data_IF_569510461111
#
_entry.id   IF_569510461111
#
_cell.length_a   1.000
_cell.length_b   1.000
_cell.length_c   1.000
_cell.angle_alpha   90.00
_cell.angle_beta   90.00
_cell.angle_gamma   90.00
#
_symmetry.space_group_name_H-M   'P 1'
#
loop_
_entity.id
_entity.type
_entity.pdbx_description
1 polymer ?
#
# COMPACT_ATOMS: atom_id res chain seq x y z
N UNK A 1 -59.96 -59.34 -34.48
CA UNK A 1 -61.09 -60.08 -33.54
C UNK A 1 -59.85 -61.36 -33.31
N UNK A 2 -59.77 -61.72 -31.73
CA UNK A 2 -58.28 -62.30 -31.12
C UNK A 2 -58.54 -63.78 -31.77
N UNK A 3 -57.11 -64.20 -32.35
CA UNK A 3 -57.09 -65.58 -32.52
C UNK A 3 -57.85 -66.22 -31.02
N UNK A 4 -57.14 -65.84 -30.01
CA UNK A 4 -57.61 -66.85 -28.77
C UNK A 4 -59.14 -66.55 -28.34
N UNK A 5 -60.03 -65.75 -29.14
CA UNK A 5 -61.71 -65.48 -28.69
C UNK A 5 -62.24 -67.35 -30.05
N UNK A 6 -61.81 -66.71 -31.29
CA UNK A 6 -61.78 -67.99 -32.27
C UNK A 6 -61.33 -69.28 -31.91
N UNK A 7 -60.84 -69.56 -30.97
CA UNK A 7 -60.19 -71.11 -30.38
C UNK A 7 -61.49 -71.05 -29.49
N UNK A 8 -61.47 -70.16 -28.32
CA UNK A 8 -62.76 -70.56 -27.06
C UNK A 8 -64.01 -70.65 -28.04
N UNK A 9 -64.31 -69.71 -29.00
CA UNK A 9 -65.88 -70.32 -29.38
C UNK A 9 -65.76 -71.29 -30.25
N UNK A 10 -65.03 -71.87 -30.89
CA UNK A 10 -64.78 -73.19 -31.39
C UNK A 10 -64.88 -74.22 -31.15
N UNK A 11 -64.51 -74.05 -29.59
CA UNK A 11 -64.22 -75.22 -28.22
C UNK A 11 -65.61 -75.38 -27.51
N UNK A 12 -66.27 -74.48 -27.39
CA UNK A 12 -67.88 -74.10 -26.52
C UNK A 12 -69.09 -74.65 -27.87
N UNK A 13 -68.60 -74.76 -29.03
CA UNK A 13 -69.49 -74.59 -30.65
C UNK A 13 -68.93 -76.66 -30.20
N UNK A 14 -67.81 -77.11 -30.37
CA UNK A 14 -67.93 -78.32 -30.66
C UNK A 14 -68.22 -79.24 -29.61
N UNK A 15 -68.29 -78.77 -28.41
CA UNK A 15 -68.57 -79.25 -27.07
C UNK A 15 -70.10 -79.20 -26.66
N UNK A 16 -70.83 -77.91 -27.34
CA UNK A 16 -72.26 -77.95 -27.69
C UNK A 16 -72.72 -78.97 -28.78
N UNK A 17 -72.07 -79.17 -29.55
CA UNK A 17 -72.59 -80.10 -30.49
C UNK A 17 -72.44 -81.62 -30.20
N UNK A 18 -71.33 -82.12 -28.96
CA UNK A 18 -70.67 -83.46 -28.74
C UNK A 18 -72.40 -83.96 -27.43
N UNK A 19 -72.31 -82.60 -26.20
CA UNK A 19 -72.96 -83.07 -25.28
C UNK A 19 -74.02 -82.66 -25.09
N UNK A 20 -74.90 -81.73 -25.69
CA UNK A 20 -76.02 -80.94 -26.04
C UNK A 20 -76.25 -80.84 -24.43
N UNK A 21 -75.55 -80.52 -23.34
CA UNK A 21 -76.38 -80.10 -22.51
C UNK A 21 -75.11 -79.19 -21.85
N UNK A 22 -75.46 -78.04 -20.53
CA UNK A 22 -74.52 -77.42 -20.11
C UNK A 22 -73.36 -77.97 -18.97
N UNK A 23 -72.01 -77.59 -19.24
CA UNK A 23 -71.08 -78.33 -18.65
C UNK A 23 -71.58 -78.01 -16.97
N UNK A 24 -71.85 -79.03 -16.23
CA UNK A 24 -71.86 -79.56 -14.93
C UNK A 24 -71.00 -78.66 -13.84
N UNK A 25 -69.55 -78.87 -14.16
CA UNK A 25 -68.56 -78.04 -13.50
C UNK A 25 -67.62 -77.80 -14.52
N UNK A 26 -67.68 -75.82 -14.06
CA UNK A 26 -66.62 -75.54 -15.20
C UNK A 26 -65.07 -75.63 -15.39
N UNK A 27 -64.99 -76.27 -14.41
CA UNK A 27 -63.24 -76.74 -14.47
C UNK A 27 -63.04 -77.64 -15.05
N UNK A 28 -64.00 -79.09 -15.58
CA UNK A 28 -63.56 -79.50 -17.01
C UNK A 28 -63.51 -78.81 -18.51
N UNK A 29 -64.72 -77.78 -18.33
CA UNK A 29 -64.09 -77.29 -19.84
C UNK A 29 -62.26 -76.53 -19.64
N UNK A 30 -62.71 -75.49 -18.53
CA UNK A 30 -61.70 -74.59 -18.17
C UNK A 30 -59.88 -75.79 -18.07
N UNK A 31 -60.13 -76.90 -17.55
CA UNK A 31 -58.71 -77.83 -17.93
C UNK A 31 -58.50 -77.97 -19.46
N UNK A 32 -59.35 -78.32 -20.11
CA UNK A 32 -59.44 -78.80 -21.85
C UNK A 32 -59.06 -77.44 -23.05
N UNK A 33 -59.60 -75.83 -22.16
CA UNK A 33 -59.53 -74.93 -22.83
C UNK A 33 -58.10 -74.69 -22.45
N UNK A 34 -57.45 -74.81 -21.14
CA UNK A 34 -55.91 -74.38 -20.71
C UNK A 34 -54.83 -75.72 -21.77
N UNK A 35 -55.06 -76.72 -21.84
CA UNK A 35 -54.75 -77.43 -22.45
C UNK A 35 -54.16 -77.93 -24.07
N UNK A 36 -55.34 -76.63 -24.76
CA UNK A 36 -55.42 -76.68 -25.62
C UNK A 36 -54.71 -75.04 -26.40
N UNK A 37 -54.69 -74.39 -25.34
CA UNK A 37 -53.97 -72.78 -25.50
C UNK A 37 -52.65 -72.89 -25.58
N UNK A 38 -51.50 -72.79 -26.88
CA UNK A 38 -50.20 -72.51 -27.02
C UNK A 38 -49.76 -72.13 -25.56
N UNK A 39 -48.87 -72.84 -25.03
CA UNK A 39 -48.42 -72.01 -23.95
C UNK A 39 -46.75 -71.45 -24.79
N UNK A 40 -46.64 -70.45 -24.86
CA UNK A 40 -46.20 -69.61 -25.04
C UNK A 40 -45.70 -68.21 -24.57
N UNK A 41 -45.23 -67.86 -23.24
CA UNK A 41 -43.63 -67.23 -22.94
C UNK A 41 -44.06 -65.91 -22.54
N UNK A 42 -43.81 -64.71 -21.56
CA UNK A 42 -44.36 -64.01 -20.70
C UNK A 42 -43.93 -62.58 -21.50
N UNK A 43 -44.78 -61.93 -21.54
CA UNK A 43 -45.15 -60.12 -21.62
C UNK A 43 -43.80 -59.72 -20.70
N UNK A 44 -42.55 -59.41 -21.62
CA UNK A 44 -41.51 -58.41 -21.29
C UNK A 44 -42.37 -57.16 -20.76
N UNK A 45 -43.11 -57.16 -19.93
CA UNK A 45 -42.91 -55.24 -19.45
C UNK A 45 -41.70 -54.85 -19.15
N UNK A 46 -41.50 -54.04 -20.01
CA UNK A 46 -39.82 -53.20 -19.94
C UNK A 46 -39.93 -52.58 -18.20
N UNK A 47 -38.70 -52.71 -17.90
CA UNK A 47 -38.66 -52.61 -16.58
C UNK A 47 -38.02 -50.74 -16.86
N UNK A 48 -38.83 -49.56 -16.70
CA UNK A 48 -37.72 -48.64 -16.44
C UNK A 48 -36.42 -48.93 -16.13
N UNK A 49 -35.28 -48.94 -17.26
CA UNK A 49 -34.14 -49.46 -17.04
C UNK A 49 -33.72 -48.15 -16.03
N UNK A 50 -33.50 -48.80 -14.61
CA UNK A 50 -33.12 -47.78 -13.59
C UNK A 50 -31.14 -47.89 -14.04
N UNK A 51 -30.98 -46.47 -14.21
CA UNK A 51 -29.27 -46.26 -14.53
C UNK A 51 -28.78 -45.98 -13.48
N UNK A 52 -28.29 -46.52 -12.82
CA UNK A 52 -27.72 -46.42 -11.68
C UNK A 52 -26.49 -45.79 -11.99
N UNK A 53 -25.99 -45.99 -13.19
CA UNK A 53 -24.47 -45.14 -13.22
C UNK A 53 -25.02 -43.44 -13.18
N UNK A 54 -26.14 -42.69 -12.79
CA UNK A 54 -26.17 -41.17 -12.97
C UNK A 54 -25.91 -41.01 -11.08
N UNK A 55 -26.42 -42.34 -10.04
CA UNK A 55 -25.80 -41.78 -8.83
C UNK A 55 -24.90 -41.61 -8.58
N UNK A 56 -23.68 -42.84 -9.38
CA UNK A 56 -22.11 -43.03 -9.64
C UNK A 56 -21.54 -41.94 -9.93
N UNK A 57 -21.87 -41.07 -11.18
CA UNK A 57 -21.69 -40.17 -12.36
C UNK A 57 -21.61 -38.87 -10.98
N UNK A 58 -22.70 -38.69 -10.50
CA UNK A 58 -22.88 -37.31 -9.77
C UNK A 58 -22.34 -37.02 -8.54
N UNK A 59 -21.94 -38.62 -7.92
CA UNK A 59 -20.88 -38.90 -6.52
C UNK A 59 -19.64 -39.20 -6.77
N UNK A 60 -19.20 -39.46 -8.07
CA UNK A 60 -17.83 -39.62 -8.83
C UNK A 60 -17.48 -38.27 -8.90
N UNK A 61 -18.24 -37.12 -9.60
CA UNK A 61 -17.91 -35.67 -9.96
C UNK A 61 -17.89 -34.93 -8.29
N UNK A 62 -18.74 -35.09 -7.85
CA UNK A 62 -18.94 -34.60 -6.11
C UNK A 62 -17.44 -34.81 -5.93
N UNK A 63 -16.43 -35.85 -5.61
CA UNK A 63 -15.59 -36.33 -5.28
C UNK A 63 -14.38 -35.91 -5.63
N UNK A 64 -14.43 -36.19 -7.22
CA UNK A 64 -13.69 -35.01 -7.99
C UNK A 64 -13.67 -33.80 -8.11
N UNK A 65 -15.02 -32.89 -7.95
CA UNK A 65 -14.80 -31.97 -7.20
C UNK A 65 -14.00 -31.11 -5.84
N UNK A 66 -13.87 -32.06 -5.14
CA UNK A 66 -13.67 -32.23 -3.99
C UNK A 66 -11.90 -32.17 -4.14
N UNK A 67 -11.39 -33.22 -4.85
CA UNK A 67 -9.87 -33.60 -5.05
C UNK A 67 -9.28 -31.99 -5.74
N UNK A 68 -9.93 -31.68 -6.99
CA UNK A 68 -9.33 -30.74 -7.39
C UNK A 68 -8.65 -29.84 -7.64
N UNK A 69 -9.63 -29.20 -5.91
CA UNK A 69 -9.71 -28.14 -5.24
C UNK A 69 -8.60 -28.45 -4.02
N UNK A 70 -8.20 -29.55 -3.49
CA UNK A 70 -7.39 -30.05 -2.72
C UNK A 70 -5.80 -30.15 -2.81
N UNK A 71 -5.94 -30.14 -4.28
CA UNK A 71 -4.45 -29.38 -5.08
C UNK A 71 -4.22 -27.86 -4.58
N UNK A 72 -3.20 -27.74 -4.25
CA UNK A 72 -3.25 -26.17 -4.23
C UNK A 72 -3.62 -25.18 -4.79
N UNK A 73 -4.37 -24.65 -5.67
CA UNK A 73 -4.72 -23.82 -6.52
C UNK A 73 -4.07 -22.52 -5.48
N UNK A 74 -2.92 -22.21 -5.60
CA UNK A 74 -2.40 -20.51 -5.94
C UNK A 74 -3.61 -19.79 -5.66
N UNK A 75 -3.86 -19.40 -4.86
CA UNK A 75 -4.56 -17.88 -4.87
C UNK A 75 -3.76 -17.07 -6.12
N UNK A 76 -4.53 -16.80 -6.98
CA UNK A 76 -4.04 -15.35 -8.17
C UNK A 76 -3.81 -14.68 -6.63
N UNK A 77 -2.49 -14.25 -6.78
CA UNK A 77 -2.10 -13.09 -6.42
C UNK A 77 -2.63 -11.83 -7.21
N UNK A 78 -4.15 -11.31 -6.79
CA UNK A 78 -4.02 -10.13 -7.57
C UNK A 78 -2.92 -9.50 -7.58
N UNK A 79 -1.93 -9.33 -8.53
CA UNK A 79 -0.91 -8.31 -8.24
C UNK A 79 -1.85 -6.59 -8.82
N UNK A 80 -1.97 -5.71 -7.59
CA UNK A 80 -2.74 -4.76 -8.05
C UNK A 80 -1.67 -4.00 -9.66
N UNK A 81 -2.51 -4.43 -10.36
CA UNK A 81 -2.56 -3.50 -11.82
C UNK A 81 -1.61 -2.50 -11.48
N UNK A 82 -0.42 -2.67 -11.92
CA UNK A 82 0.70 -1.19 -12.01
C UNK A 82 0.33 0.01 -12.28
N UNK A 83 -0.41 0.93 -11.60
CA UNK A 83 -0.41 2.48 -11.98
C UNK A 83 0.29 3.17 -13.24
N UNK A 84 -0.53 4.10 -13.81
CA UNK A 84 0.25 4.33 -14.83
C UNK A 84 1.21 5.61 -13.80
N UNK A 85 2.39 5.44 -13.91
CA UNK A 85 3.16 6.69 -13.01
C UNK A 85 2.92 7.72 -13.83
N UNK A 86 2.04 9.53 -13.14
CA UNK A 86 2.37 9.85 -13.87
C UNK A 86 3.26 10.69 -13.23
N UNK A 87 3.94 11.30 -14.22
CA UNK A 87 4.92 12.52 -14.45
C UNK A 87 5.53 12.94 -13.95
N UNK A 88 6.59 12.51 -13.15
CA UNK A 88 7.54 13.43 -13.02
C UNK A 88 9.49 13.51 -13.53
N UNK A 89 9.39 14.04 -14.30
CA UNK A 89 10.87 14.97 -14.45
C UNK A 89 11.99 13.71 -15.09
N UNK A 90 12.30 13.80 -16.44
CA UNK A 90 13.33 13.27 -17.12
C UNK A 90 14.23 14.44 -16.99
N UNK A 91 15.06 15.04 -15.69
CA UNK A 91 16.33 15.83 -16.07
C UNK A 91 18.10 14.89 -16.21
N UNK A 92 18.19 14.89 -16.96
CA UNK A 92 19.14 13.62 -16.92
C UNK A 92 20.62 14.38 -16.05
N UNK A 93 21.23 13.28 -15.50
CA UNK A 93 22.59 13.52 -15.01
C UNK A 93 23.63 12.85 -15.97
N UNK A 94 24.26 13.46 -16.99
CA UNK A 94 25.59 13.26 -17.19
C UNK A 94 26.63 12.25 -16.12
N UNK A 95 27.02 11.21 -16.20
CA UNK A 95 28.60 11.06 -15.81
C UNK A 95 28.97 9.48 -16.03
N UNK A 96 30.05 9.62 -17.07
CA UNK A 96 30.37 7.97 -17.15
C UNK A 96 31.02 7.29 -15.80
N UNK A 97 31.06 6.31 -15.44
CA UNK A 97 31.90 5.33 -14.63
C UNK A 97 31.19 4.16 -15.09
N UNK A 98 33.10 3.45 -15.78
CA UNK A 98 32.98 2.45 -16.47
C UNK A 98 32.88 0.90 -15.42
N UNK A 99 32.07 0.19 -15.73
CA UNK A 99 32.25 -0.79 -14.67
C UNK A 99 32.98 -2.01 -14.45
N UNK A 100 33.78 -2.15 -13.66
CA UNK A 100 34.67 -3.60 -13.39
C UNK A 100 34.05 -4.26 -12.36
N UNK A 101 34.27 -5.68 -12.42
CA UNK A 101 33.82 -7.05 -12.14
C UNK A 101 33.67 -6.89 -11.09
N UNK A 102 32.05 -7.26 -9.89
CA UNK A 102 31.94 -8.52 -9.02
C UNK A 102 32.65 -8.49 -8.08
N UNK A 103 32.31 -8.13 -6.81
CA UNK A 103 32.39 -8.74 -5.39
C UNK A 103 31.33 -9.18 -5.08
N UNK A 104 30.72 -10.33 -4.66
CA UNK A 104 29.46 -10.74 -3.67
C UNK A 104 29.44 -10.53 -2.52
N UNK A 105 29.30 -9.35 -1.97
CA UNK A 105 29.12 -8.77 -0.93
C UNK A 105 27.70 -9.77 0.09
N UNK A 106 28.04 -10.36 1.28
CA UNK A 106 26.71 -10.78 1.84
C UNK A 106 25.83 -10.39 2.47
N UNK A 107 24.71 -10.21 2.39
CA UNK A 107 23.41 -9.00 2.50
C UNK A 107 23.72 -8.42 4.00
N UNK A 108 24.10 -7.45 3.68
CA UNK A 108 23.75 -6.78 5.26
C UNK A 108 22.58 -6.79 6.09
N UNK A 109 23.11 -7.26 7.78
CA UNK A 109 22.01 -6.98 8.48
C UNK A 109 21.86 -5.69 9.09
N UNK A 110 20.31 -5.33 9.32
CA UNK A 110 20.40 -3.55 9.80
C UNK A 110 20.93 -4.28 10.90
N UNK A 111 22.14 -3.44 10.77
CA UNK A 111 22.69 -2.92 12.30
C UNK A 111 22.34 -1.90 12.85
N UNK A 112 20.91 -1.79 13.50
CA UNK A 112 20.46 0.02 14.02
C UNK A 112 21.52 0.16 14.90
N UNK A 113 22.05 0.89 15.05
CA UNK A 113 22.94 2.08 15.56
C UNK A 113 22.61 3.01 16.45
N UNK A 114 21.47 1.99 17.14
CA UNK A 114 20.66 2.82 17.76
C UNK A 114 20.75 2.40 19.12
N UNK A 115 21.17 3.19 20.03
CA UNK A 115 21.80 3.01 21.47
C UNK A 115 20.39 2.51 22.25
N UNK A 116 20.48 1.32 22.99
CA UNK A 116 19.59 0.58 23.67
C UNK A 116 18.74 1.64 24.80
N UNK A 117 19.12 2.63 25.41
CA UNK A 117 18.78 3.47 26.22
C UNK A 117 17.56 4.57 25.81
N UNK A 118 17.68 4.89 24.27
CA UNK A 118 16.17 5.53 23.98
C UNK A 118 15.21 4.33 23.72
N UNK A 119 14.02 4.91 24.56
CA UNK A 119 13.46 3.88 24.34
C UNK A 119 11.91 4.41 23.97
N UNK A 120 12.02 5.85 22.95
CA UNK A 120 10.90 6.48 22.51
C UNK A 120 10.69 5.62 20.85
N UNK A 121 9.05 5.18 21.08
CA UNK A 121 8.61 4.49 19.56
C UNK A 121 8.67 5.82 18.45
N UNK A 122 8.99 5.65 17.78
CA UNK A 122 8.89 6.38 16.68
C UNK A 122 8.08 5.67 15.34
N UNK A 123 6.67 5.07 15.42
CA UNK A 123 6.39 4.25 14.63
C UNK A 123 5.68 5.09 13.14
N UNK A 124 5.93 4.59 11.88
CA UNK A 124 4.93 5.17 10.74
C UNK A 124 3.87 3.64 10.45
N UNK A 125 2.88 4.21 10.53
CA UNK A 125 1.78 2.90 10.37
C UNK A 125 1.03 3.52 9.27
N UNK A 126 0.87 2.26 7.86
CA UNK A 126 0.08 2.47 6.88
C UNK A 126 -1.07 1.07 7.13
N UNK A 127 -2.12 1.49 6.47
CA UNK A 127 -3.44 1.58 6.15
C UNK A 127 -3.93 0.28 5.58
N UNK A 128 -3.94 -0.54 5.24
CA UNK A 128 -4.78 -0.80 3.71
C UNK A 128 -5.70 -1.85 3.72
N UNK A 129 -6.89 -1.47 3.75
CA UNK A 129 -7.83 -2.89 3.58
C UNK A 129 -8.63 -3.00 2.33
N UNK A 130 -9.46 -4.10 2.09
CA UNK A 130 -10.20 -4.41 1.45
C UNK A 130 -12.24 -5.09 1.77
N UNK A 131 -12.69 -4.29 2.03
CA UNK A 131 -14.35 -4.75 1.86
C UNK A 131 -14.83 -5.39 0.83
N UNK A 132 -16.02 -6.55 1.30
CA UNK A 132 -16.50 -7.01 0.35
C UNK A 132 -17.84 -6.53 0.87
N UNK A 133 -18.33 -5.75 0.22
CA UNK A 133 -20.49 -5.42 0.13
C UNK A 133 -21.14 -5.89 -0.96
N UNK A 134 -22.39 -5.92 -0.59
CA UNK A 134 -23.20 -5.61 -1.60
C UNK A 134 -23.58 -4.63 -1.74
N UNK A 135 -23.21 -3.41 -0.85
CA UNK A 135 -23.59 -1.73 -0.97
C UNK A 135 -22.49 -1.34 -0.81
N UNK A 136 -21.60 -1.04 -2.13
CA UNK A 136 -20.26 -0.55 -1.91
C UNK A 136 -20.24 1.34 -2.12
N UNK A 137 -21.14 1.93 -2.40
CA UNK A 137 -21.71 3.16 -2.80
C UNK A 137 -22.36 3.78 -1.30
N UNK A 138 -22.95 2.90 0.00
CA UNK A 138 -23.38 3.34 0.91
C UNK A 138 -22.36 3.19 1.95
N UNK A 139 -21.46 2.35 1.45
CA UNK A 139 -20.14 1.82 2.67
C UNK A 139 -19.24 2.99 2.29
N UNK A 140 -19.07 3.26 1.30
CA UNK A 140 -18.34 4.64 1.07
C UNK A 140 -18.81 5.87 1.43
N UNK A 141 -19.84 6.55 1.64
CA UNK A 141 -20.33 7.30 2.02
C UNK A 141 -20.09 7.21 3.75
N UNK A 142 -20.46 6.04 4.39
CA UNK A 142 -20.47 6.43 5.89
C UNK A 142 -18.72 5.56 6.50
N UNK A 143 -18.25 5.43 5.21
CA UNK A 143 -16.87 5.38 5.85
C UNK A 143 -16.33 6.82 5.79
N UNK A 144 -16.43 7.69 4.72
CA UNK A 144 -16.22 9.33 4.82
C UNK A 144 -16.51 9.83 5.98
N UNK A 145 -18.11 9.51 6.39
CA UNK A 145 -18.47 10.40 7.60
C UNK A 145 -18.01 10.08 9.22
N UNK A 146 -17.22 8.37 9.19
CA UNK A 146 -17.09 7.93 10.25
C UNK A 146 -15.09 8.78 10.37
N UNK A 147 -14.72 8.33 9.53
CA UNK A 147 -12.82 9.45 8.99
C UNK A 147 -13.68 10.57 9.94
N UNK A 148 -14.17 11.15 9.25
CA UNK A 148 -14.38 13.00 9.40
C UNK A 148 -14.47 13.30 10.73
N UNK A 149 -16.27 12.74 11.09
CA UNK A 149 -16.85 12.98 12.20
C UNK A 149 -16.50 12.25 13.51
N UNK A 150 -16.71 10.75 13.29
CA UNK A 150 -15.91 10.05 14.28
C UNK A 150 -14.80 9.89 14.81
N UNK A 151 -13.31 10.64 14.06
CA UNK A 151 -12.18 10.15 14.05
C UNK A 151 -11.45 11.27 14.33
N UNK A 152 -12.19 12.28 13.90
CA UNK A 152 -11.42 13.45 13.56
C UNK A 152 -10.28 13.40 12.22
N UNK A 153 -10.75 12.81 11.18
CA UNK A 153 -9.87 12.50 10.51
C UNK A 153 -10.25 13.01 9.13
N UNK A 154 -9.27 12.65 7.89
CA UNK A 154 -9.02 13.86 6.46
C UNK A 154 -9.85 12.75 5.58
N UNK A 155 -10.20 13.01 4.75
CA UNK A 155 -10.65 12.38 3.46
C UNK A 155 -9.91 13.25 2.33
N UNK A 156 -8.67 12.21 1.63
CA UNK A 156 -7.58 12.91 0.98
C UNK A 156 -8.90 12.73 -0.84
N UNK A 157 -9.06 11.37 -0.41
CA UNK A 157 -9.37 11.10 -2.10
C UNK A 157 -10.63 9.78 -2.04
N UNK A 158 -11.94 9.73 -2.97
CA UNK A 158 -12.53 8.80 -2.77
C UNK A 158 -13.41 9.24 -4.35
N UNK A 159 -13.70 7.34 -3.99
CA UNK A 159 -14.64 7.20 -5.69
C UNK A 159 -15.81 5.98 -4.57
N UNK A 160 -17.25 6.23 -5.70
CA UNK A 160 -18.50 5.39 -5.27
C UNK A 160 -18.92 5.35 -6.64
N UNK A 161 -19.11 3.79 -6.31
CA UNK A 161 -19.87 3.75 -7.21
C UNK A 161 -20.78 1.92 -6.94
N UNK A 162 -21.87 1.88 -7.71
CA UNK A 162 -22.80 0.58 -7.16
C UNK A 162 -21.72 -0.42 -7.26
N UNK A 163 -20.76 -1.10 -7.56
CA UNK A 163 -19.94 -2.20 -7.74
C UNK A 163 -18.73 -2.31 -6.83
N UNK A 164 -17.96 -0.68 -6.76
CA UNK A 164 -16.76 -0.56 -6.40
C UNK A 164 -16.57 0.81 -6.05
N UNK A 165 -15.52 1.16 -5.03
CA UNK A 165 -15.24 2.40 -4.46
C UNK A 165 -14.07 2.17 -3.68
N UNK A 166 -13.52 3.57 -3.22
CA UNK A 166 -12.59 3.44 -2.14
C UNK A 166 -12.64 4.84 -1.58
N UNK A 167 -11.91 5.16 -0.07
CA UNK A 167 -11.58 6.02 0.42
C UNK A 167 -9.81 5.87 0.97
N UNK A 168 -9.35 6.87 0.30
CA UNK A 168 -8.10 7.30 1.18
C UNK A 168 -8.03 7.95 1.70
N UNK A 169 -7.34 8.17 3.46
CA UNK A 169 -7.56 8.86 4.16
C UNK A 169 -6.22 9.39 5.22
N UNK A 170 -6.71 9.89 6.25
CA UNK A 170 -5.76 10.46 7.30
C UNK A 170 -6.52 9.97 8.53
N UNK A 171 -6.16 9.30 9.72
CA UNK A 171 -6.35 9.35 11.12
C UNK A 171 -5.75 10.05 12.23
N UNK A 172 -5.88 10.38 13.24
CA UNK A 172 -4.74 10.20 14.22
C UNK A 172 -4.26 8.91 14.93
N UNK A 173 -3.08 8.74 14.86
CA UNK A 173 -2.69 7.87 15.02
C UNK A 173 -3.19 6.99 16.76
N UNK A 174 -3.24 7.95 17.62
CA UNK A 174 -4.30 7.94 18.76
C UNK A 174 -5.18 6.97 19.05
N UNK A 175 -6.07 7.33 17.54
CA UNK A 175 -7.29 6.55 17.57
C UNK A 175 -7.28 5.30 16.64
N UNK A 176 -6.33 5.06 15.99
CA UNK A 176 -6.04 4.12 14.94
C UNK A 176 -6.92 2.75 15.38
N UNK A 177 -6.68 2.24 16.16
CA UNK A 177 -6.98 1.05 16.73
C UNK A 177 -8.81 1.03 16.89
N UNK A 178 -9.13 1.77 17.49
CA UNK A 178 -10.52 1.90 17.47
C UNK A 178 -11.08 1.99 16.16
N UNK A 179 -10.52 3.37 15.12
CA UNK A 179 -11.20 3.41 13.98
C UNK A 179 -11.12 1.78 13.09
N UNK A 180 -10.04 1.29 13.58
CA UNK A 180 -9.82 0.17 12.87
C UNK A 180 -11.25 -1.23 13.58
N UNK A 181 -11.49 -1.02 14.54
CA UNK A 181 -12.31 -1.86 15.16
C UNK A 181 -13.48 -1.57 14.30
N UNK A 182 -14.44 0.07 14.68
CA UNK A 182 -15.23 0.31 14.12
C UNK A 182 -15.16 -0.01 12.22
N UNK A 183 -14.29 -0.10 11.66
CA UNK A 183 -14.52 -0.81 10.14
C UNK A 183 -14.39 -2.40 10.51
N UNK A 184 -14.00 -2.87 11.17
CA UNK A 184 -14.26 -4.34 11.33
C UNK A 184 -15.89 -4.73 11.53
N UNK A 185 -16.08 -4.35 12.70
CA UNK A 185 -17.87 -3.83 13.22
C UNK A 185 -18.68 -3.99 11.96
N UNK A 186 -18.43 -2.57 10.81
CA UNK A 186 -19.11 -2.17 10.24
C UNK A 186 -18.90 -2.44 8.65
N UNK A 187 -18.24 -3.76 8.89
CA UNK A 187 -17.58 -4.47 7.68
C UNK A 187 -18.12 -6.15 7.45
N UNK A 188 -17.71 -6.54 8.72
CA UNK A 188 -17.45 -7.95 9.51
C UNK A 188 -16.73 -8.59 8.96
N UNK A 189 -16.03 -9.12 10.49
CA UNK A 189 -14.72 -9.62 10.40
C UNK A 189 -14.37 -10.35 9.37
N UNK A 190 -15.26 -11.31 8.39
CA UNK A 190 -15.31 -11.96 7.45
C UNK A 190 -15.42 -11.49 6.16
N UNK A 191 -15.71 -10.21 5.79
CA UNK A 191 -15.90 -9.51 4.67
C UNK A 191 -14.85 -8.06 4.35
N UNK A 192 -13.67 -8.32 5.70
CA UNK A 192 -12.82 -7.06 5.27
C UNK A 192 -11.49 -8.26 5.35
N UNK A 193 -10.57 -7.48 5.11
CA UNK A 193 -9.16 -7.87 4.49
C UNK A 193 -8.36 -7.16 4.87
N UNK A 194 -7.39 -7.00 5.98
CA UNK A 194 -6.41 -6.24 6.86
C UNK A 194 -5.11 -6.29 6.25
N UNK A 195 -4.26 -5.12 5.59
CA UNK A 195 -2.99 -5.08 5.85
C UNK A 195 -2.23 -4.28 6.71
N UNK A 196 -1.54 -3.84 7.69
CA UNK A 196 -0.94 -2.78 8.52
C UNK A 196 0.93 -3.09 8.14
N UNK A 197 0.95 -2.04 7.80
CA UNK A 197 2.31 -1.31 7.56
C UNK A 197 2.74 -0.76 8.55
N UNK A 198 3.80 -1.27 9.43
CA UNK A 198 4.53 -0.57 10.55
C UNK A 198 6.30 -0.39 10.26
N UNK A 199 6.66 0.87 10.30
CA UNK A 199 8.02 1.11 10.13
C UNK A 199 8.47 2.39 11.31
N UNK A 200 9.78 1.37 12.11
CA UNK A 200 10.27 2.67 12.74
C UNK A 200 11.32 3.58 12.46
N UNK A 201 10.82 4.75 12.65
CA UNK A 201 11.72 5.55 11.88
C UNK A 201 12.47 6.63 13.08
N UNK A 202 12.75 5.87 14.41
CA UNK A 202 13.56 6.37 15.15
C UNK A 202 15.40 6.85 14.71
N UNK A 203 15.58 5.76 14.09
CA UNK A 203 16.92 6.15 13.63
C UNK A 203 16.92 7.21 12.49
N UNK A 204 16.50 7.27 12.04
CA UNK A 204 15.81 8.69 11.07
C UNK A 204 15.44 10.11 11.53
N UNK A 205 15.10 10.09 12.83
CA UNK A 205 14.29 10.84 13.84
C UNK A 205 15.49 11.36 14.78
N UNK A 206 16.71 10.66 15.38
CA UNK A 206 17.94 10.55 15.84
C UNK A 206 19.39 11.13 15.32
N UNK A 207 18.93 11.10 13.61
CA UNK A 207 19.52 11.26 13.17
C UNK A 207 19.57 12.70 12.09
N UNK A 208 18.63 13.43 12.38
CA UNK A 208 17.63 14.90 12.36
C UNK A 208 18.27 15.17 13.21
N UNK A 209 18.09 14.78 14.24
CA UNK A 209 18.62 15.27 15.62
C UNK A 209 20.06 15.85 15.84
N UNK A 210 21.19 14.62 15.66
CA UNK A 210 22.63 14.98 15.58
C UNK A 210 22.55 16.40 14.60
N UNK A 211 22.11 15.89 13.40
CA UNK A 211 22.59 17.16 12.12
C UNK A 211 21.85 18.51 12.59
N UNK A 212 21.21 18.46 13.52
CA UNK A 212 20.64 20.15 13.61
C UNK A 212 21.84 20.31 14.70
N UNK A 213 21.80 19.54 15.87
CA UNK A 213 22.81 19.81 17.07
C UNK A 213 24.27 19.96 16.41
N UNK A 214 24.56 19.39 15.43
CA UNK A 214 25.63 19.80 14.69
C UNK A 214 25.69 20.91 14.27
N UNK A 215 24.83 21.35 13.58
CA UNK A 215 24.70 22.92 12.57
C UNK A 215 24.11 23.52 13.44
N UNK A 216 23.48 23.98 14.60
CA UNK A 216 23.22 24.92 15.70
C UNK A 216 24.34 25.08 16.35
N UNK A 217 25.74 24.06 16.39
CA UNK A 217 27.06 24.77 16.85
C UNK A 217 28.07 25.37 15.90
N UNK A 218 27.93 24.29 14.72
CA UNK A 218 28.29 25.24 13.30
C UNK A 218 27.84 26.92 13.47
N UNK A 219 26.57 27.23 13.67
CA UNK A 219 25.68 28.55 13.39
C UNK A 219 26.34 29.28 14.76
N UNK A 220 26.65 28.85 15.98
CA UNK A 220 27.23 29.74 16.57
C UNK A 220 28.82 30.02 16.80
N UNK A 221 29.08 29.07 16.07
CA UNK A 221 30.90 29.38 15.76
C UNK A 221 30.92 30.19 15.00
N UNK A 222 29.97 30.38 13.71
CA UNK A 222 30.04 31.40 12.42
C UNK A 222 29.94 32.49 13.23
N UNK A 223 28.66 33.02 13.72
CA UNK A 223 28.68 33.85 14.42
C UNK A 223 29.54 34.60 15.52
N UNK A 224 30.08 34.11 16.07
CA UNK A 224 31.27 34.23 16.82
C UNK A 224 32.56 34.58 16.07
N UNK A 225 32.38 33.93 14.71
CA UNK A 225 33.96 34.30 13.85
C UNK A 225 33.58 35.64 13.47
N UNK A 226 32.38 36.02 13.01
CA UNK A 226 31.60 37.23 12.68
C UNK A 226 31.68 37.98 13.47
N UNK A 227 31.70 38.02 14.49
CA UNK A 227 31.70 39.35 15.70
C UNK A 227 33.44 39.34 15.76
N UNK A 228 34.46 38.45 15.96
CA UNK A 228 35.81 38.43 16.28
C UNK A 228 36.43 39.41 14.74
N UNK A 229 35.77 39.14 13.52
CA UNK A 229 36.26 39.72 12.63
C UNK A 229 35.84 41.29 12.96
N UNK A 230 34.62 41.40 12.82
CA UNK A 230 34.36 42.51 13.35
C UNK A 230 34.93 43.12 14.24
N UNK A 231 35.64 43.08 15.54
CA UNK A 231 36.07 43.73 16.29
C UNK A 231 37.28 43.82 16.32
N UNK A 232 38.18 42.98 15.77
CA UNK A 232 39.74 42.68 15.09
C UNK A 232 40.05 43.60 13.59
N UNK A 233 39.01 43.86 12.62
CA UNK A 233 38.97 44.94 11.58
C UNK A 233 38.74 46.22 12.54
N UNK A 234 37.56 46.80 13.28
CA UNK A 234 38.13 48.11 14.07
C UNK A 234 38.95 47.98 14.40
N UNK A 235 39.79 47.72 15.52
CA UNK A 235 41.16 47.60 16.14
C UNK A 235 42.05 48.34 15.16
N UNK A 236 42.23 47.50 14.17
CA UNK A 236 43.39 47.50 12.85
C UNK A 236 42.93 48.91 12.18
N UNK A 237 42.16 49.34 12.00
CA UNK A 237 41.33 50.57 11.02
C UNK A 237 41.51 51.80 12.11
N UNK A 238 41.36 51.52 13.34
CA UNK A 238 41.55 52.47 14.57
C UNK A 238 43.20 52.96 14.59
N UNK A 239 43.86 51.59 14.67
CA UNK A 239 45.84 51.78 14.72
C UNK A 239 46.26 52.79 13.72
N UNK A 240 45.74 51.86 12.41
CA UNK A 240 46.09 52.67 11.02
C UNK A 240 45.41 54.04 11.19
N UNK A 241 44.17 53.98 11.51
CA UNK A 241 44.02 55.76 11.30
C UNK A 241 44.87 56.65 12.44
N UNK A 242 44.98 56.20 13.36
CA UNK A 242 45.84 57.16 14.74
C UNK A 242 47.15 57.21 13.71
N UNK A 243 48.02 56.67 13.02
CA UNK A 243 49.10 56.73 12.41
C UNK A 243 48.79 58.08 11.54
N UNK A 244 47.90 57.50 10.76
CA UNK A 244 47.98 58.62 9.31
C UNK A 244 47.55 60.42 9.84
N UNK A 245 46.44 60.46 11.47
CA UNK A 245 46.43 61.27 11.73
C UNK A 245 47.96 62.05 12.89
N UNK A 246 48.64 61.12 12.83
CA UNK A 246 49.58 61.03 13.31
C UNK A 246 50.92 62.36 12.47
N UNK A 247 51.04 61.32 11.00
CA UNK A 247 51.70 61.80 10.09
C UNK A 247 51.11 63.13 9.28
N UNK A 248 49.93 63.34 9.56
CA UNK A 248 49.21 64.57 8.98
C UNK A 248 49.54 65.82 10.29
N UNK A 249 49.38 65.44 11.60
CA UNK A 249 50.13 66.35 12.28
C UNK A 249 51.47 66.64 11.98
N UNK A 250 52.66 65.98 11.50
CA UNK A 250 53.59 66.02 11.52
C UNK A 250 53.88 67.28 10.11
N UNK A 251 53.15 66.66 9.25
CA UNK A 251 52.92 67.36 7.88
C UNK A 251 52.71 69.07 8.17
N UNK A 252 51.42 69.17 8.68
CA UNK A 252 51.02 70.51 9.33
C UNK A 252 52.20 71.15 9.80
N UNK A 253 53.38 70.86 10.87
CA UNK A 253 54.32 71.15 11.58
C UNK A 253 55.43 71.28 11.30
N UNK A 254 55.36 70.84 9.74
CA UNK A 254 56.44 70.92 9.10
C UNK A 254 56.75 71.66 7.94
N UNK A 255 55.67 71.94 7.60
CA UNK A 255 54.79 73.22 6.72
C UNK A 255 55.34 74.38 7.41
N UNK A 256 54.61 74.84 8.71
CA UNK A 256 54.74 75.86 9.46
C UNK A 256 56.36 76.01 8.93
N UNK A 257 57.53 75.32 9.30
CA UNK A 257 58.96 75.50 9.58
C UNK A 257 59.72 75.54 8.56
N UNK A 258 58.59 75.37 7.07
CA UNK A 258 59.25 75.58 6.02
C UNK A 258 59.06 76.67 5.35
N UNK A 259 57.95 77.61 5.63
CA UNK A 259 57.29 78.87 5.52
C UNK A 259 58.39 80.08 6.36
N UNK A 260 59.22 79.64 7.53
CA UNK A 260 59.93 80.51 8.30
C UNK A 260 60.98 79.95 7.89
N UNK A 261 61.66 79.22 7.53
CA UNK A 261 63.15 78.63 6.89
C UNK A 261 64.01 79.26 5.96
N UNK A 262 64.77 80.43 5.60
CA UNK A 262 65.33 81.07 4.71
C UNK A 262 66.85 80.37 3.99
N UNK A 263 67.22 79.73 4.78
CA UNK A 263 68.04 78.93 4.91
C UNK A 263 68.34 77.94 3.75
N UNK A 264 68.46 77.62 2.56
CA UNK A 264 68.19 77.23 1.30
C UNK A 264 68.99 75.39 1.63
N UNK A 265 70.28 74.85 2.58
CA UNK A 265 70.03 74.05 2.49
C UNK A 265 69.30 73.08 3.70
N UNK A 266 68.38 73.79 4.61
CA UNK A 266 68.23 73.40 5.44
C UNK A 266 67.02 73.28 4.83
N UNK A 267 66.38 74.65 4.06
CA UNK A 267 64.86 74.47 3.26
C UNK A 267 65.18 72.68 2.32
N UNK A 268 65.69 72.63 1.86
CA UNK A 268 66.10 71.33 1.32
C UNK A 268 65.72 69.79 1.65
N UNK A 269 66.62 70.02 3.43
CA UNK A 269 66.69 68.65 4.48
C UNK A 269 64.85 68.59 4.23
N UNK A 270 64.50 69.70 5.07
CA UNK A 270 63.27 69.45 5.10
C UNK A 270 61.92 69.10 4.41
N UNK A 271 62.05 70.03 3.06
CA UNK A 271 61.57 68.88 1.89
C UNK A 271 61.76 67.43 1.64
N UNK A 272 62.96 67.07 1.52
CA UNK A 272 63.19 65.81 2.02
C UNK A 272 62.23 64.97 2.75
N UNK A 273 62.37 65.36 3.94
CA UNK A 273 61.40 65.12 4.87
C UNK A 273 59.58 65.25 4.59
N UNK A 274 59.54 66.20 4.26
CA UNK A 274 58.24 66.05 3.24
C UNK A 274 57.52 64.98 2.58
N UNK A 275 58.88 65.07 1.66
CA UNK A 275 58.45 63.96 0.53
C UNK A 275 58.58 62.31 1.28
N UNK A 276 59.14 62.21 2.40
CA UNK A 276 59.26 60.89 3.42
C UNK A 276 57.95 60.33 3.77
N UNK A 277 57.63 61.47 4.75
CA UNK A 277 55.93 61.76 4.95
C UNK A 277 55.38 61.07 4.49
N UNK A 278 55.12 62.37 3.01
CA UNK A 278 53.96 61.82 2.02
C UNK A 278 53.81 60.59 1.48
N UNK A 279 55.13 59.97 1.65
CA UNK A 279 55.23 58.63 1.22
C UNK A 279 55.22 57.34 2.08
N UNK A 280 55.32 57.92 3.51
CA UNK A 280 54.44 56.84 4.38
C UNK A 280 53.01 57.13 4.73
N UNK A 281 52.33 58.07 4.85
CA UNK A 281 50.62 58.78 4.59
C UNK A 281 50.71 57.71 3.13
N UNK A 282 50.67 57.62 1.96
CA UNK A 282 50.22 57.15 1.05
C UNK A 282 50.71 55.37 1.19
N UNK A 283 51.40 55.02 1.92
CA UNK A 283 51.50 53.90 2.12
C UNK A 283 50.43 52.97 3.71
N UNK A 284 50.49 53.75 4.73
CA UNK A 284 48.85 53.39 5.70
C UNK A 284 47.96 54.01 5.30
N UNK A 285 47.94 54.86 3.90
CA UNK A 285 46.57 54.74 3.56
C UNK A 285 46.04 53.25 2.26
N UNK A 286 46.83 52.85 1.76
CA UNK A 286 46.98 51.79 0.63
C UNK A 286 46.89 50.42 2.05
N UNK A 287 47.73 50.06 3.07
CA UNK A 287 47.23 49.33 4.58
C UNK A 287 45.71 49.11 4.56
N UNK A 288 44.91 50.83 5.26
CA UNK A 288 43.84 50.76 5.40
C UNK A 288 42.98 50.27 3.83
N UNK A 289 43.36 50.60 2.83
CA UNK A 289 42.05 49.83 1.63
C UNK A 289 42.29 48.19 1.57
N UNK A 290 43.67 48.02 1.55
CA UNK A 290 44.11 46.58 1.81
C UNK A 290 43.12 45.84 2.85
N UNK A 291 43.07 46.59 4.22
CA UNK A 291 42.31 45.67 5.89
C UNK A 291 40.88 45.76 4.87
N UNK A 292 40.23 46.74 4.64
CA UNK A 292 38.76 47.11 4.33
C UNK A 292 38.63 45.88 3.15
N UNK A 293 39.32 45.78 2.33
CA UNK A 293 39.10 44.68 1.10
C UNK A 293 39.26 43.47 1.48
N UNK A 294 40.45 43.04 2.31
CA UNK A 294 40.46 42.01 3.18
C UNK A 294 38.98 41.27 3.90
N UNK A 295 38.58 42.18 5.02
CA UNK A 295 37.54 42.40 5.21
C UNK A 295 36.51 41.85 4.70
N UNK A 296 35.90 42.73 3.73
CA UNK A 296 34.68 42.98 3.16
C UNK A 296 34.75 41.40 2.58
N UNK A 297 35.45 40.55 1.83
CA UNK A 297 35.59 39.21 1.37
C UNK A 297 35.42 38.44 2.45
N UNK A 298 35.69 38.35 3.88
CA UNK A 298 35.79 37.28 4.64
C UNK A 298 34.70 37.64 5.39
N UNK A 299 33.83 39.14 5.22
CA UNK A 299 32.97 39.35 5.97
C UNK A 299 31.55 38.65 4.89
N UNK A 300 31.76 38.91 3.80
CA UNK A 300 30.92 38.14 2.67
C UNK A 300 30.82 36.67 2.54
N UNK A 301 31.92 36.44 2.95
CA UNK A 301 32.18 34.59 3.12
C UNK A 301 31.49 34.31 4.13
N UNK A 302 31.93 34.79 5.59
CA UNK A 302 30.88 34.51 6.71
C UNK A 302 29.06 34.74 6.84
N UNK A 303 29.20 35.48 5.61
CA UNK A 303 27.22 35.81 5.93
C UNK A 303 26.53 34.69 4.50
N UNK A 304 27.80 34.59 3.80
CA UNK A 304 27.20 33.46 2.95
C UNK A 304 26.97 32.21 3.63
N UNK A 305 28.03 31.05 4.62
CA UNK A 305 27.72 30.32 5.17
C UNK A 305 27.00 30.39 6.38
N UNK A 306 27.04 31.49 7.05
CA UNK A 306 25.84 31.57 8.03
C UNK A 306 24.35 31.09 6.93
N UNK A 307 24.42 32.55 6.21
CA UNK A 307 22.55 31.89 5.57
C UNK A 307 22.40 30.42 5.16
N UNK A 308 23.64 29.95 4.62
CA UNK A 308 23.84 28.20 3.96
C UNK A 308 23.35 27.83 5.08
N UNK A 309 23.84 27.78 6.16
CA UNK A 309 23.73 26.79 7.39
C UNK A 309 21.89 27.19 8.55
N UNK A 310 21.43 28.64 8.51
CA UNK A 310 20.43 28.77 8.54
C UNK A 310 19.24 28.07 7.63
N UNK A 311 19.67 28.55 6.08
CA UNK A 311 18.79 27.82 5.13
C UNK A 311 18.71 26.11 5.45
N UNK A 312 19.57 25.90 5.72
CA UNK A 312 19.83 23.84 6.22
C UNK A 312 19.70 23.27 7.36
N UNK A 313 19.41 24.84 9.11
CA UNK A 313 18.36 24.45 9.85
C UNK A 313 16.85 24.16 9.50
N UNK A 314 16.59 25.35 8.12
CA UNK A 314 15.11 25.53 8.35
C UNK A 314 14.70 23.99 7.56
N UNK A 315 15.13 23.64 6.94
CA UNK A 315 15.17 21.92 6.04
C UNK A 315 15.20 21.34 6.88
N UNK A 316 15.94 21.11 7.97
CA UNK A 316 16.12 19.96 8.86
C UNK A 316 15.05 19.72 9.99
N UNK A 317 14.84 21.10 10.54
CA UNK A 317 13.39 21.61 11.49
C UNK A 317 12.55 21.26 10.67
N UNK A 318 11.99 21.33 9.19
CA UNK A 318 10.61 21.03 8.84
C UNK A 318 10.76 19.17 8.74
N UNK A 319 11.87 18.70 7.73
CA UNK A 319 12.07 17.44 8.01
C UNK A 319 11.43 17.01 9.49
N UNK A 320 11.88 17.32 10.68
CA UNK A 320 11.84 16.79 11.72
C UNK A 320 10.31 17.00 12.09
N UNK A 321 9.76 17.79 11.86
CA UNK A 321 7.85 18.05 11.87
C UNK A 321 7.29 17.51 10.80
N UNK A 322 7.71 17.22 9.68
CA UNK A 322 7.19 15.86 9.07
C UNK A 322 7.03 14.58 9.24
N UNK A 323 8.25 14.09 9.67
CA UNK A 323 8.30 13.11 10.63
C UNK A 323 7.43 12.83 11.97
N UNK A 324 7.51 14.24 12.98
CA UNK A 324 6.72 14.12 13.70
C UNK A 324 5.17 13.73 13.32
N UNK A 325 4.86 14.51 11.91
CA UNK A 325 3.08 14.35 11.84
C UNK A 325 2.87 13.07 11.48
N UNK A 326 4.04 12.45 10.50
CA UNK A 326 4.10 11.27 9.64
C UNK A 326 3.63 10.30 10.90
N UNK A 327 4.31 10.02 12.39
CA UNK A 327 4.02 9.49 13.44
C UNK A 327 2.91 9.59 13.93
N UNK A 328 2.48 10.66 13.64
CA UNK A 328 0.61 11.35 14.41
C UNK A 328 -0.28 10.79 14.14
N UNK A 329 0.45 10.32 12.93
CA UNK A 329 -1.09 9.97 11.88
C UNK A 329 -0.98 8.92 10.73
N UNK A 330 -2.07 7.88 10.78
CA UNK A 330 -2.08 6.66 10.14
C UNK A 330 -2.60 7.26 8.44
N UNK A 331 -1.65 6.97 8.07
CA UNK A 331 -2.30 7.01 6.44
C UNK A 331 -3.34 5.54 5.74
N UNK A 332 -4.12 5.94 5.24
CA UNK A 332 -5.37 4.79 5.18
C UNK A 332 -5.84 4.77 3.31
N UNK A 333 -5.67 3.69 3.29
CA UNK A 333 -6.96 3.45 1.79
C UNK A 333 -7.73 2.24 2.42
N UNK A 334 -9.02 2.18 2.20
CA UNK A 334 -10.17 1.33 1.72
C UNK A 334 -10.56 1.23 0.68
N UNK A 335 -10.57 -0.12 0.07
CA UNK A 335 -11.31 -0.87 -1.08
C UNK A 335 -12.17 -0.79 -1.26
N UNK A 336 -13.62 -1.02 -2.06
CA UNK A 336 -14.67 -1.33 -1.49
C UNK A 336 -15.09 -2.66 -3.14
N UNK A 337 -15.25 -3.65 -2.45
CA UNK A 337 -15.96 -4.25 -4.15
C UNK A 337 -17.11 -5.23 -3.84
N UNK A 338 -17.60 -4.76 -4.97
CA UNK A 338 -19.26 -5.74 -4.78
C UNK A 338 -18.80 -7.11 -4.90
N UNK A 339 -19.71 -7.98 -3.66
CA UNK A 339 -19.91 -9.39 -3.92
C UNK A 339 -21.23 -10.09 -3.66
N UNK A 340 -20.76 -10.84 -4.68
CA UNK A 340 -22.02 -11.50 -5.35
C UNK A 340 -22.59 -12.80 -3.95
N UNK A 341 -24.01 -13.12 -3.89
CA UNK A 341 -24.51 -14.17 -2.69
C UNK A 341 -23.55 -15.45 -3.29
N UNK A 342 -23.09 -15.89 -4.29
CA UNK A 342 -22.47 -16.96 -4.18
C UNK A 342 -21.11 -16.97 -3.90
N UNK A 343 -20.21 -15.97 -3.70
CA UNK A 343 -19.42 -15.44 -3.25
C UNK A 343 -18.96 -15.41 -1.76
N UNK A 344 -20.31 -14.78 -1.17
CA UNK A 344 -20.73 -14.91 0.46
C UNK A 344 -21.17 -16.45 0.39
N UNK A 345 -21.54 -17.13 0.08
CA UNK A 345 -21.76 -18.67 0.75
C UNK A 345 -19.98 -19.07 0.66
N UNK A 346 -19.07 -18.78 -0.23
CA UNK A 346 -18.06 -19.54 -0.25
C UNK A 346 -16.86 -18.84 1.13
N UNK A 347 -17.40 -17.91 1.26
CA UNK A 347 -16.97 -17.25 2.37
C UNK A 347 -17.32 -17.91 4.13
N UNK A 348 -18.63 -18.46 3.83
CA UNK A 348 -19.16 -19.16 5.16
C UNK A 348 -18.48 -21.16 4.86
N UNK A 349 -18.78 -21.45 3.70
CA UNK A 349 -18.71 -22.64 3.92
C UNK A 349 -17.79 -23.21 3.13
N UNK A 350 -16.39 -23.77 4.10
CA UNK A 350 -15.34 -24.00 3.09
C UNK A 350 -15.45 -25.51 2.46
N UNK A 351 -16.63 -25.88 1.91
CA UNK A 351 -16.67 -26.26 1.04
C UNK A 351 -17.55 -26.16 -0.31
N UNK A 352 -16.63 -26.66 -1.22
CA UNK A 352 -17.07 -26.37 -2.87
C UNK A 352 -18.45 -26.76 -3.25
N UNK A 353 -19.44 -25.21 -3.47
CA UNK A 353 -20.73 -25.22 -4.02
C UNK A 353 -20.84 -26.77 -4.53
N UNK A 354 -19.96 -26.98 -5.54
CA UNK A 354 -19.95 -28.17 -6.83
C UNK A 354 -20.54 -29.18 -5.94
N UNK A 355 -19.38 -29.59 -4.79
CA UNK A 355 -19.83 -30.54 -4.15
C UNK A 355 -21.11 -30.71 -3.80
N UNK A 356 -21.60 -29.47 -2.55
CA UNK A 356 -23.11 -29.74 -2.36
C UNK A 356 -23.69 -29.85 -3.29
N UNK A 357 -23.83 -29.39 -4.60
CA UNK A 357 -24.84 -29.28 -5.60
C UNK A 357 -24.83 -31.01 -6.27
N UNK A 358 -23.51 -31.47 -6.35
CA UNK A 358 -23.46 -32.66 -7.09
C UNK A 358 -23.76 -33.73 -5.89
N UNK A 359 -23.70 -33.40 -4.93
CA UNK A 359 -24.29 -34.38 -3.62
C UNK A 359 -25.44 -34.26 -3.40
N UNK A 360 -26.28 -33.53 -3.48
CA UNK A 360 -27.64 -33.12 -3.65
C UNK A 360 -27.78 -34.23 -4.36
N UNK A 361 -27.71 -33.87 -5.91
CA UNK A 361 -28.24 -34.19 -6.89
C UNK A 361 -28.16 -35.80 -6.96
N UNK A 362 -27.18 -35.96 -6.49
CA UNK A 362 -26.93 -37.85 -6.14
C UNK A 362 -27.40 -38.15 -4.49
N UNK A 363 -28.03 -37.57 -4.33
CA UNK A 363 -29.28 -37.74 -2.90
C UNK A 363 -30.57 -38.17 -3.52
N UNK A 364 -30.77 -37.10 -4.23
CA UNK A 364 -32.08 -36.64 -4.91
C UNK A 364 -32.12 -37.91 -6.36
N UNK A 365 -31.27 -38.34 -7.36
CA UNK A 365 -31.11 -39.57 -8.18
C UNK A 365 -31.37 -40.31 -7.25
N UNK A 366 -30.62 -40.44 -6.18
CA UNK A 366 -30.92 -41.97 -5.28
C UNK A 366 -32.33 -42.52 -4.94
N UNK A 367 -33.12 -41.32 -4.45
CA UNK A 367 -34.32 -41.46 -4.13
C UNK A 367 -35.16 -41.83 -4.92
N UNK A 368 -35.15 -41.14 -6.42
CA UNK A 368 -35.78 -41.47 -7.47
C UNK A 368 -35.89 -42.89 -8.23
N UNK A 369 -34.71 -43.54 -7.90
CA UNK A 369 -34.25 -44.48 -8.29
C UNK A 369 -34.94 -45.41 -7.15
N UNK A 370 -35.08 -45.58 -6.16
CA UNK A 370 -35.17 -46.02 -5.17
C UNK A 370 -37.10 -46.23 -5.00
N UNK A 371 -37.69 -45.17 -5.22
CA UNK A 371 -38.77 -45.21 -5.48
C UNK A 371 -39.33 -46.35 -5.91
N UNK A 372 -40.54 -47.22 -5.14
CA UNK A 372 -41.17 -48.63 -5.06
C UNK A 372 -42.01 -47.98 -6.54
N UNK A 373 -42.46 -48.49 -7.68
CA UNK A 373 -43.83 -48.53 -8.45
C UNK A 373 -44.38 -48.97 -7.39
N UNK A 374 -46.01 -48.38 -7.15
CA UNK A 374 -47.00 -48.57 -6.95
C UNK A 374 -48.10 -49.21 -7.75
N UNK A 375 -47.94 -50.73 -7.44
CA UNK A 375 -48.47 -51.65 -8.33
C UNK A 375 -50.23 -51.55 -8.19
N UNK A 376 -50.34 -51.25 -9.68
CA UNK A 376 -51.43 -51.21 -9.98
C UNK A 376 -52.25 -52.46 -9.91
N UNK A 377 -53.01 -52.97 -9.15
CA UNK A 377 -53.77 -54.36 -8.96
C UNK A 377 -54.74 -54.42 -10.20
N UNK A 378 -54.54 -55.11 -11.32
CA UNK A 378 -56.03 -55.08 -11.99
C UNK A 378 -57.48 -55.39 -11.61
N UNK A 379 -58.40 -54.26 -12.08
CA UNK A 379 -60.07 -54.81 -11.43
C UNK A 379 -59.88 -56.15 -12.62
#
# INVERSE_FOLDING_TARGET
MNKFFRTIEEILVDWGRKQRQLPSRGETLRSEILARLPSALPQTLSRPQRWPWFTFAFSGLALISLFINYLPFSYREFYPRQLPTGIYKDTKPLNNFSVNEREYSPYPRPDSGIPITDTREFLKTDYYAIIHTRKAEELVYRIKLIVRESFDGRVDSSNSSKRSGYVSFIVPANKFEDFRWMMKDLAGERFLMENIYTENLLPQKQTIEQQKKNMEETATQLKQGRNQLNSSHKLIVASIQSKIDRIEKDLTALKIKLDVTSDPAKREALKAQEKDLLTEKAGRENELSNENSIYTKKFNSLNVQIRDNEVALASLTKQDQDLIDTVATVRGTIYLNWISIWEVVRLYVPINLGFLLFGAAAIVAYFIQHRKPRLLLPN
#
